data_IF_706967843288
#
_entry.id   IF_706967843288
#
_cell.length_a   1.000
_cell.length_b   1.000
_cell.length_c   1.000
_cell.angle_alpha   90.00
_cell.angle_beta   90.00
_cell.angle_gamma   90.00
#
_symmetry.space_group_name_H-M   'P 1'
#
loop_
_entity.id
_entity.type
_entity.pdbx_description
1 polymer ?
#
# COMPACT_ATOMS: atom_id res chain seq x y z
N UNK A 1 -30.00 16.41 -22.03
CA UNK A 1 -29.34 17.30 -21.39
C UNK A 1 -28.03 16.26 -20.42
N UNK A 2 -27.02 16.11 -20.87
CA UNK A 2 -26.15 15.42 -20.14
C UNK A 2 -25.93 16.34 -18.60
N UNK A 3 -26.71 15.22 -17.08
CA UNK A 3 -26.49 15.60 -15.77
C UNK A 3 -24.96 16.10 -15.72
N UNK A 4 -24.07 17.12 -15.57
CA UNK A 4 -22.72 17.22 -14.94
C UNK A 4 -22.31 16.68 -13.90
N UNK A 5 -21.16 15.65 -13.63
CA UNK A 5 -20.51 14.61 -12.93
C UNK A 5 -20.50 14.74 -11.44
N UNK A 6 -21.09 16.08 -10.98
CA UNK A 6 -21.54 16.76 -9.84
C UNK A 6 -22.76 16.59 -9.39
N UNK A 7 -23.67 16.56 -10.34
CA UNK A 7 -25.01 16.59 -9.50
C UNK A 7 -25.60 15.80 -8.79
N UNK A 8 -26.19 16.44 -7.60
CA UNK A 8 -26.88 16.02 -6.64
C UNK A 8 -26.18 15.76 -5.66
N UNK A 9 -24.92 16.40 -5.99
CA UNK A 9 -23.74 16.27 -4.24
C UNK A 9 -24.72 17.67 -3.36
N UNK A 10 -25.56 18.44 -3.50
CA UNK A 10 -26.07 19.41 -2.86
C UNK A 10 -27.37 19.08 -2.00
N UNK A 11 -27.65 17.65 -2.54
CA UNK A 11 -28.61 16.25 -2.01
C UNK A 11 -28.50 15.67 -0.80
N UNK A 12 -27.10 15.90 -0.48
CA UNK A 12 -26.69 14.98 0.51
C UNK A 12 -26.41 16.23 1.64
N UNK A 13 -26.83 15.65 3.17
CA UNK A 13 -26.40 16.11 4.45
C UNK A 13 -25.21 16.09 4.70
N UNK A 14 -23.78 16.28 3.38
CA UNK A 14 -22.63 16.26 4.19
C UNK A 14 -22.26 16.74 5.58
N UNK A 15 -23.15 17.75 6.11
CA UNK A 15 -22.72 18.45 7.17
C UNK A 15 -22.86 17.17 8.23
N UNK A 16 -23.88 16.29 8.49
CA UNK A 16 -24.12 15.35 8.97
C UNK A 16 -23.19 13.93 9.08
N UNK A 17 -22.84 14.03 7.66
CA UNK A 17 -21.70 12.50 7.52
C UNK A 17 -20.24 13.29 8.21
N UNK A 18 -19.92 14.60 7.86
CA UNK A 18 -18.54 14.93 8.16
C UNK A 18 -18.28 16.26 8.96
N UNK A 19 -18.82 16.00 10.71
CA UNK A 19 -19.56 17.23 11.25
C UNK A 19 -18.56 18.79 11.03
N UNK A 20 -17.15 18.32 11.08
CA UNK A 20 -16.26 19.68 11.16
C UNK A 20 -16.32 20.29 9.68
N UNK A 21 -16.11 19.55 8.71
CA UNK A 21 -15.65 19.57 7.53
C UNK A 21 -16.75 19.81 5.89
N UNK A 22 -17.71 18.88 6.56
CA UNK A 22 -18.63 18.73 5.59
C UNK A 22 -19.34 18.97 5.32
N UNK A 23 -19.63 20.69 5.42
CA UNK A 23 -20.28 21.56 4.47
C UNK A 23 -19.16 21.99 3.00
N UNK A 24 -18.09 21.65 2.95
CA UNK A 24 -16.93 22.14 2.03
C UNK A 24 -17.23 21.09 0.67
N UNK A 25 -17.71 20.22 1.13
CA UNK A 25 -17.36 18.56 -0.08
C UNK A 25 -18.26 19.40 -1.15
N UNK A 26 -19.22 19.74 -1.53
CA UNK A 26 -20.06 20.00 -2.49
C UNK A 26 -18.63 21.03 -3.58
N UNK A 27 -18.15 21.91 -2.31
CA UNK A 27 -17.88 23.06 -3.84
C UNK A 27 -16.29 21.92 -4.06
N UNK A 28 -15.65 21.26 -3.01
CA UNK A 28 -14.46 20.83 -2.86
C UNK A 28 -14.83 19.41 -4.80
N UNK A 29 -15.64 19.48 -4.64
CA UNK A 29 -16.37 18.24 -5.68
C UNK A 29 -16.22 18.85 -6.93
N UNK A 30 -16.76 19.95 -7.08
CA UNK A 30 -17.00 21.08 -8.34
C UNK A 30 -15.58 21.70 -8.72
N UNK A 31 -14.36 21.46 -7.32
CA UNK A 31 -13.27 21.68 -7.68
C UNK A 31 -12.51 20.97 -8.45
N UNK A 32 -12.55 19.85 -8.19
CA UNK A 32 -12.08 18.68 -8.69
C UNK A 32 -12.84 18.31 -10.30
N UNK A 33 -13.64 18.95 -10.73
CA UNK A 33 -13.99 18.84 -12.07
C UNK A 33 -13.14 19.78 -12.88
N UNK A 34 -12.64 20.79 -12.50
CA UNK A 34 -11.78 21.87 -12.89
C UNK A 34 -10.24 21.74 -12.96
N UNK A 35 -9.65 21.05 -13.49
CA UNK A 35 -8.30 20.76 -13.66
C UNK A 35 -6.84 21.95 -13.11
N UNK A 36 -7.52 22.92 -13.45
CA UNK A 36 -6.80 24.22 -12.97
C UNK A 36 -6.66 24.09 -10.92
N UNK A 37 -7.78 23.35 -10.19
CA UNK A 37 -8.02 23.66 -8.78
C UNK A 37 -8.05 22.09 -8.40
N UNK A 38 -7.59 21.30 -9.65
CA UNK A 38 -8.23 19.49 -9.20
C UNK A 38 -6.87 19.14 -7.98
N UNK A 39 -5.86 19.51 -8.21
CA UNK A 39 -4.73 19.24 -7.03
C UNK A 39 -4.76 19.64 -5.61
N UNK A 40 -5.58 20.89 -5.35
CA UNK A 40 -5.49 21.77 -3.93
C UNK A 40 -6.85 20.82 -3.79
N UNK A 41 -8.26 20.49 -4.12
CA UNK A 41 -9.37 20.31 -3.98
C UNK A 41 -9.49 18.46 -3.59
N UNK A 42 -8.10 18.03 -4.45
CA UNK A 42 -7.86 16.59 -3.86
C UNK A 42 -7.38 16.23 -2.84
N UNK A 43 -6.31 17.24 -2.18
CA UNK A 43 -5.33 16.89 -0.46
C UNK A 43 -6.60 17.70 0.28
N UNK A 44 -7.36 18.83 0.10
CA UNK A 44 -7.98 19.39 1.13
C UNK A 44 -10.20 18.17 1.18
N UNK A 45 -10.01 17.59 0.48
CA UNK A 45 -11.23 16.51 0.04
C UNK A 45 -10.51 14.74 0.83
N UNK A 46 -9.24 14.41 0.74
CA UNK A 46 -8.52 13.71 1.05
C UNK A 46 -8.52 13.55 2.77
N UNK A 47 -8.53 15.32 3.34
CA UNK A 47 -7.55 15.50 4.48
C UNK A 47 -9.24 15.37 5.50
N UNK A 48 -10.53 15.75 4.54
CA UNK A 48 -11.77 15.19 5.46
C UNK A 48 -12.34 13.95 5.05
N UNK A 49 -11.84 12.73 4.29
CA UNK A 49 -12.76 11.34 3.80
C UNK A 49 -11.56 10.84 4.23
N UNK A 50 -10.46 10.88 4.32
CA UNK A 50 -9.19 9.80 4.81
C UNK A 50 -9.43 8.77 6.24
N UNK A 51 -9.71 8.04 6.09
CA UNK A 51 -9.61 6.97 7.17
C UNK A 51 -8.18 7.03 8.33
N UNK A 52 -8.59 6.79 9.51
CA UNK A 52 -9.87 6.83 10.33
C UNK A 52 -10.11 8.30 10.64
N UNK A 53 -10.00 9.24 9.75
CA UNK A 53 -10.75 10.61 10.23
C UNK A 53 -12.41 10.31 11.08
N UNK A 54 -13.02 11.68 11.29
CA UNK A 54 -14.23 11.72 11.75
C UNK A 54 -15.20 12.09 10.40
N UNK A 55 -14.52 12.24 9.11
CA UNK A 55 -15.30 12.44 8.47
C UNK A 55 -15.39 11.62 7.25
N UNK A 56 -14.63 10.24 7.58
CA UNK A 56 -14.93 9.00 6.66
C UNK A 56 -15.80 8.89 6.28
N UNK A 57 -17.16 8.52 7.26
CA UNK A 57 -18.85 8.25 6.89
C UNK A 57 -18.91 9.37 5.41
N UNK A 58 -18.53 10.14 5.19
CA UNK A 58 -18.51 10.68 3.90
C UNK A 58 -18.19 9.74 2.56
N UNK A 59 -16.86 9.40 2.81
CA UNK A 59 -16.36 8.59 1.97
C UNK A 59 -17.06 8.08 0.76
N UNK A 60 -17.69 6.67 1.44
CA UNK A 60 -18.72 6.41 0.53
C UNK A 60 -19.77 6.60 -0.28
N UNK A 61 -20.18 8.34 -0.19
CA UNK A 61 -21.14 8.99 -1.04
C UNK A 61 -20.15 9.35 -1.86
N UNK A 62 -18.84 9.56 -1.98
CA UNK A 62 -18.79 10.66 -2.50
C UNK A 62 -17.46 10.15 -3.98
N UNK A 63 -17.60 8.76 -3.65
CA UNK A 63 -17.58 7.65 -4.52
C UNK A 63 -17.98 7.94 -6.14
N UNK A 64 -19.01 7.78 -6.19
CA UNK A 64 -19.95 8.12 -6.93
C UNK A 64 -19.25 9.25 -7.90
N UNK A 65 -19.43 10.38 -7.34
CA UNK A 65 -19.02 11.71 -7.80
C UNK A 65 -17.23 11.72 -8.39
N UNK A 66 -16.38 10.91 -7.60
CA UNK A 66 -15.28 10.97 -8.33
C UNK A 66 -15.20 9.90 -8.93
N UNK A 67 -16.11 8.85 -9.43
CA UNK A 67 -15.71 8.61 -10.66
C UNK A 67 -16.09 8.78 -11.78
N UNK A 68 -17.30 9.77 -11.41
CA UNK A 68 -17.93 10.62 -12.60
C UNK A 68 -16.61 11.52 -13.02
N UNK A 69 -16.42 12.04 -12.09
CA UNK A 69 -15.09 13.12 -12.63
C UNK A 69 -14.06 12.55 -13.26
N UNK A 70 -13.79 11.57 -12.71
CA UNK A 70 -11.78 10.74 -13.38
C UNK A 70 -12.48 10.42 -14.69
N UNK A 71 -13.82 10.14 -15.26
CA UNK A 71 -14.31 9.50 -17.03
C UNK A 71 -14.55 10.87 -17.32
N UNK A 72 -15.21 11.83 -16.83
CA UNK A 72 -15.36 13.41 -17.62
C UNK A 72 -13.98 13.94 -17.66
N UNK A 73 -12.79 13.77 -16.85
CA UNK A 73 -11.83 14.21 -17.28
C UNK A 73 -11.31 14.12 -18.89
N UNK A 74 -10.14 14.90 -19.29
CA UNK A 74 -9.18 14.47 -19.37
C UNK A 74 -7.97 13.59 -19.27
N UNK A 75 -7.69 12.89 -20.32
CA UNK A 75 -6.68 11.83 -20.50
C UNK A 75 -5.72 11.83 -19.03
N UNK A 76 -5.14 13.05 -19.03
CA UNK A 76 -4.01 13.90 -18.17
C UNK A 76 -4.08 14.48 -16.94
N UNK A 77 -5.61 14.80 -16.70
CA UNK A 77 -6.08 15.03 -15.54
C UNK A 77 -6.91 14.52 -14.93
N UNK A 78 -7.17 13.46 -15.31
CA UNK A 78 -7.72 12.27 -14.44
C UNK A 78 -7.28 11.92 -13.37
N UNK A 79 -5.75 11.86 -13.42
CA UNK A 79 -4.87 11.22 -12.05
C UNK A 79 -4.99 11.68 -11.04
N UNK A 80 -5.50 12.84 -10.52
CA UNK A 80 -5.44 13.19 -9.66
C UNK A 80 -6.81 12.35 -8.27
N UNK A 81 -7.89 12.47 -8.96
CA UNK A 81 -8.74 11.89 -8.64
C UNK A 81 -8.95 10.14 -8.39
N UNK A 82 -8.30 10.11 -9.74
CA UNK A 82 -7.81 8.05 -9.56
C UNK A 82 -6.96 8.14 -8.15
N UNK A 83 -6.35 9.20 -7.76
CA UNK A 83 -5.32 8.78 -7.00
C UNK A 83 -6.20 8.82 -5.42
N UNK A 84 -7.07 10.06 -5.62
CA UNK A 84 -7.99 10.05 -4.46
C UNK A 84 -8.85 8.32 -3.82
N UNK A 85 -9.63 8.26 -5.38
CA UNK A 85 -10.12 6.62 -5.33
C UNK A 85 -9.54 5.91 -4.78
N UNK A 86 -8.14 5.81 -5.13
CA UNK A 86 -7.16 4.47 -4.50
C UNK A 86 -6.52 4.40 -2.84
N UNK A 87 -6.19 6.26 -2.33
CA UNK A 87 -6.35 6.38 -1.42
C UNK A 87 -7.47 6.31 -0.39
N UNK A 88 -8.80 6.27 -0.37
CA UNK A 88 -9.59 5.81 -0.16
C UNK A 88 -10.09 4.26 -0.08
N UNK A 89 -9.63 3.90 -1.34
CA UNK A 89 -9.94 2.33 -1.24
C UNK A 89 -9.29 1.01 -0.28
N UNK A 90 -7.94 1.78 -0.25
CA UNK A 90 -6.74 1.23 0.48
C UNK A 90 -6.41 2.42 1.20
N UNK A 91 -6.64 2.21 2.82
CA UNK A 91 -6.02 3.46 3.24
C UNK A 91 -4.84 3.52 4.23
N UNK A 92 -4.29 1.86 4.02
CA UNK A 92 -3.15 1.74 4.48
C UNK A 92 -2.68 0.56 3.56
N UNK A 93 -2.04 0.75 2.11
CA UNK A 93 -1.49 -0.15 1.19
C UNK A 93 -0.70 -0.80 1.87
N UNK A 94 0.17 -0.82 2.89
CA UNK A 94 1.50 -1.64 3.53
C UNK A 94 0.59 -3.02 4.51
N UNK A 95 -0.91 -2.58 4.34
CA UNK A 95 -1.42 -4.00 5.19
C UNK A 95 -1.63 -5.29 4.27
N UNK A 96 -1.79 -4.82 3.07
CA UNK A 96 -2.33 -5.52 1.98
C UNK A 96 -0.93 -6.70 1.01
N UNK A 97 0.24 -6.34 1.91
CA UNK A 97 2.02 -6.92 1.15
C UNK A 97 2.26 -7.39 2.45
N UNK A 98 3.28 -8.76 2.31
CA UNK A 98 3.02 -8.98 0.64
C UNK A 98 1.80 -10.02 0.73
N UNK A 99 0.87 -10.38 1.48
CA UNK A 99 -0.17 -11.45 1.61
C UNK A 99 -1.04 -11.11 1.56
N UNK A 100 -2.53 -10.94 -0.05
CA UNK A 100 -3.48 -10.41 0.26
C UNK A 100 -4.26 -10.36 0.85
N UNK A 101 -5.06 -8.98 1.21
CA UNK A 101 -5.94 -8.99 2.23
C UNK A 101 -7.27 -10.14 1.54
N UNK A 102 -7.83 -11.00 2.41
CA UNK A 102 -8.87 -12.13 2.56
C UNK A 102 -10.14 -11.01 3.13
N UNK A 103 -10.99 -10.63 1.93
CA UNK A 103 -11.69 -9.72 1.70
C UNK A 103 -13.24 -10.11 2.22
N UNK A 104 -13.62 -11.57 2.45
CA UNK A 104 -14.53 -12.25 2.60
C UNK A 104 -14.50 -11.70 4.30
N UNK A 105 -13.01 -12.74 5.05
CA UNK A 105 -12.89 -12.62 6.51
C UNK A 105 -12.64 -11.00 6.81
N UNK A 106 -12.85 -9.77 5.74
CA UNK A 106 -12.75 -8.63 6.39
C UNK A 106 -14.55 -8.21 6.63
N UNK A 107 -14.89 -8.29 5.83
CA UNK A 107 -15.89 -7.96 5.80
C UNK A 107 -16.90 -9.01 6.78
N UNK A 108 -17.03 -10.37 7.45
CA UNK A 108 -17.49 -10.86 8.47
C UNK A 108 -16.88 -10.60 9.94
N UNK A 109 -15.03 -10.06 9.80
CA UNK A 109 -14.49 -9.14 10.88
C UNK A 109 -15.67 -7.53 11.23
N UNK A 110 -15.40 -6.87 10.25
CA UNK A 110 -16.47 -5.39 10.46
C UNK A 110 -17.70 -5.56 10.69
N UNK A 111 -18.41 -6.72 9.90
CA UNK A 111 -20.29 -7.49 10.81
C UNK A 111 -20.10 -7.40 12.25
N UNK A 112 -19.31 -8.23 12.47
CA UNK A 112 -19.12 -8.68 13.94
C UNK A 112 -19.07 -7.36 14.86
N UNK A 113 -18.01 -6.17 13.97
CA UNK A 113 -17.57 -5.03 15.04
C UNK A 113 -18.72 -4.03 15.07
N UNK A 114 -19.70 -3.56 14.42
CA UNK A 114 -20.63 -3.17 13.72
C UNK A 114 -21.82 -3.38 14.62
N UNK A 115 -22.04 -4.91 14.76
CA UNK A 115 -23.52 -5.77 15.60
C UNK A 115 -22.83 -5.85 16.94
N UNK A 116 -21.61 -5.59 17.52
CA UNK A 116 -20.71 -5.26 18.83
C UNK A 116 -21.13 -4.23 19.73
N UNK A 117 -20.53 -4.36 21.05
CA UNK A 117 -20.75 -3.42 22.23
C UNK A 117 -19.16 -2.52 22.13
N UNK A 118 -19.14 -1.39 21.73
CA UNK A 118 -17.64 -0.42 21.74
C UNK A 118 -16.51 -0.88 22.44
N UNK A 119 -17.21 -1.20 23.57
CA UNK A 119 -15.88 -1.68 24.66
C UNK A 119 -15.28 -3.13 24.42
N UNK A 120 -16.53 -3.96 23.92
CA UNK A 120 -16.10 -5.64 23.80
C UNK A 120 -15.35 -5.42 22.42
N UNK A 121 -15.60 -4.16 21.09
CA UNK A 121 -14.94 -4.18 20.10
C UNK A 121 -13.56 -3.92 20.28
N UNK A 122 -13.35 -2.80 21.19
CA UNK A 122 -11.55 -2.20 21.31
C UNK A 122 -11.19 -3.47 22.29
N UNK A 123 -11.99 -4.27 23.31
CA UNK A 123 -11.34 -5.16 24.26
C UNK A 123 -10.86 -6.41 23.09
N UNK A 124 -11.55 -6.76 21.72
CA UNK A 124 -10.99 -7.83 21.16
C UNK A 124 -9.89 -7.84 20.08
N UNK A 125 -9.70 -6.03 19.29
CA UNK A 125 -9.00 -5.92 18.25
C UNK A 125 -7.50 -5.48 19.39
N UNK A 126 -7.99 -5.25 20.73
CA UNK A 126 -6.32 -5.27 21.35
C UNK A 126 -5.96 -6.58 22.04
N UNK A 127 -6.92 -7.89 21.50
CA UNK A 127 -6.16 -9.26 22.05
C UNK A 127 -6.33 -9.41 20.65
N UNK A 128 -6.49 -9.14 19.57
CA UNK A 128 -6.08 -9.58 18.01
C UNK A 128 -5.19 -8.98 17.36
N UNK A 129 -4.58 -7.63 18.35
CA UNK A 129 -3.01 -6.83 18.04
C UNK A 129 -2.17 -7.90 18.56
N UNK A 130 -2.43 -8.01 19.99
CA UNK A 130 -1.08 -8.58 20.92
C UNK A 130 -0.97 -10.17 20.33
N UNK A 131 -1.71 -11.17 19.43
CA UNK A 131 -1.89 -12.33 19.23
C UNK A 131 -1.31 -12.23 17.78
N UNK A 132 -1.11 -11.57 17.15
CA UNK A 132 -1.24 -10.77 16.01
C UNK A 132 0.01 -12.38 15.45
N UNK A 133 -0.03 -12.82 14.58
CA UNK A 133 0.72 -14.39 14.34
C UNK A 133 2.13 -13.16 13.32
N UNK A 134 2.27 -12.89 12.34
CA UNK A 134 3.06 -12.09 11.82
C UNK A 134 2.90 -10.22 11.54
N UNK A 135 3.85 -9.66 11.17
CA UNK A 135 4.02 -8.19 11.36
C UNK A 135 2.85 -7.75 10.24
N UNK A 136 2.48 -8.25 9.47
CA UNK A 136 1.37 -7.87 8.45
C UNK A 136 0.47 -7.73 9.05
N UNK A 137 -0.25 -8.99 10.06
CA UNK A 137 -1.11 -8.70 10.66
C UNK A 137 -1.05 -8.08 11.79
N UNK A 138 0.47 -7.90 12.23
CA UNK A 138 0.22 -6.80 13.56
C UNK A 138 0.02 -5.16 12.39
N UNK A 139 0.09 -4.77 11.89
CA UNK A 139 0.47 -3.58 11.46
C UNK A 139 -1.65 -3.17 11.18
N UNK A 140 -2.02 -4.29 10.17
CA UNK A 140 -3.75 -4.31 10.03
C UNK A 140 -4.24 -4.68 11.53
N UNK A 141 -3.90 -5.11 12.67
CA UNK A 141 -4.96 -5.08 13.73
C UNK A 141 -3.99 -3.80 14.35
N UNK A 142 -3.04 -3.43 14.01
CA UNK A 142 -2.91 -1.96 14.99
C UNK A 142 -3.83 -0.70 14.09
N UNK A 143 -4.01 -0.19 13.06
CA UNK A 143 -4.56 0.31 12.08
C UNK A 143 -5.92 0.18 12.88
N UNK A 144 -6.61 -0.79 13.02
CA UNK A 144 -7.91 -1.21 13.14
C UNK A 144 -7.87 -1.13 15.18
N UNK A 145 -7.22 -1.39 15.27
CA UNK A 145 -7.25 -0.60 17.05
C UNK A 145 -7.23 0.66 17.20
N UNK A 146 -6.28 1.56 16.55
CA UNK A 146 -6.08 2.91 16.56
C UNK A 146 -7.73 3.39 16.08
N UNK A 147 -8.51 3.04 14.85
CA UNK A 147 -9.47 3.44 14.47
C UNK A 147 -10.55 2.83 15.75
N UNK A 148 -10.88 1.87 16.24
CA UNK A 148 -12.14 1.86 16.90
C UNK A 148 -11.29 2.28 18.44
N UNK A 149 -10.63 2.90 18.82
CA UNK A 149 -10.21 3.80 19.86
C UNK A 149 -11.34 4.88 20.54
N UNK A 150 -11.36 5.47 19.55
CA UNK A 150 -12.56 6.44 19.61
C UNK A 150 -13.85 5.82 19.79
N UNK A 151 -14.55 6.64 20.63
CA UNK A 151 -16.20 6.33 20.27
C UNK A 151 -16.81 6.22 19.35
N UNK A 152 -17.45 5.45 18.99
CA UNK A 152 -18.02 4.59 17.50
C UNK A 152 -17.04 4.73 16.45
N UNK A 153 -15.94 4.34 16.82
CA UNK A 153 -14.97 3.87 15.90
C UNK A 153 -15.00 2.74 15.18
N UNK A 154 -16.81 1.99 15.52
CA UNK A 154 -16.81 0.59 14.59
C UNK A 154 -17.77 1.09 13.23
N UNK A 155 -17.88 2.60 13.37
CA UNK A 155 -18.88 3.06 12.47
C UNK A 155 -17.99 3.18 11.08
N UNK A 156 -16.58 3.43 11.76
CA UNK A 156 -15.67 4.01 10.92
C UNK A 156 -14.70 2.82 10.17
N UNK A 157 -14.77 1.76 10.38
CA UNK A 157 -14.55 0.23 9.67
C UNK A 157 -15.68 0.04 9.27
N UNK A 158 -17.18 0.10 9.39
CA UNK A 158 -18.14 0.18 8.56
C UNK A 158 -17.98 1.04 7.46
N UNK A 159 -17.87 2.55 7.51
CA UNK A 159 -17.41 3.23 6.58
C UNK A 159 -16.30 3.23 5.53
N UNK A 160 -15.21 2.68 6.04
CA UNK A 160 -13.88 1.70 5.08
C UNK A 160 -14.60 1.35 4.16
N UNK A 161 -15.04 0.28 5.18
CA UNK A 161 -15.67 -1.32 4.14
C UNK A 161 -16.87 -0.59 3.27
N UNK A 162 -17.15 0.52 3.36
CA UNK A 162 -18.86 0.96 2.32
C UNK A 162 -17.97 1.31 1.43
N UNK A 163 -16.97 2.55 1.62
CA UNK A 163 -16.52 3.08 0.58
C UNK A 163 -15.41 1.73 -0.37
N UNK A 164 -14.46 1.20 0.07
CA UNK A 164 -14.40 0.26 -1.20
C UNK A 164 -15.77 -0.94 -1.56
N UNK A 165 -16.20 -1.21 -1.10
CA UNK A 165 -17.37 -2.14 -2.00
C UNK A 165 -18.44 -0.56 -3.05
N UNK A 166 -18.17 0.45 -2.56
CA UNK A 166 -18.93 1.61 -3.59
C UNK A 166 -18.05 1.99 -4.88
N UNK A 167 -16.42 1.79 -4.39
CA UNK A 167 -16.14 1.77 -5.69
C UNK A 167 -15.38 0.26 -6.32
N UNK A 168 -15.60 -1.06 -5.50
CA UNK A 168 -16.25 -1.99 -6.17
C UNK A 168 -17.37 -2.07 -7.36
N UNK A 169 -18.72 -1.36 -6.83
CA UNK A 169 -19.41 -1.84 -7.88
C UNK A 169 -19.64 -0.53 -8.87
N UNK A 170 -18.58 0.61 -9.12
CA UNK A 170 -18.09 1.28 -10.05
C UNK A 170 -17.01 0.49 -10.81
N UNK A 171 -16.35 -0.31 -10.75
CA UNK A 171 -15.19 -0.70 -11.52
C UNK A 171 -15.50 -1.20 -12.86
N UNK A 172 -16.84 -1.23 -13.33
CA UNK A 172 -17.03 -1.57 -14.63
C UNK A 172 -16.97 -0.39 -15.56
N UNK A 173 -17.18 1.13 -14.97
CA UNK A 173 -17.01 2.15 -15.47
C UNK A 173 -15.83 2.78 -16.03
N UNK A 174 -14.94 2.06 -14.83
CA UNK A 174 -13.32 2.63 -14.87
C UNK A 174 -12.74 1.52 -15.56
N UNK A 175 -12.85 0.62 -15.81
CA UNK A 175 -12.34 -0.25 -16.75
C UNK A 175 -11.96 0.40 -18.16
N UNK A 176 -12.91 1.33 -18.90
CA UNK A 176 -12.84 1.88 -20.39
C UNK A 176 -11.31 3.00 -20.00
N UNK A 177 -10.99 3.01 -18.97
CA UNK A 177 -9.72 3.87 -18.88
C UNK A 177 -8.13 3.77 -19.01
N UNK A 178 -8.24 1.99 -18.95
CA UNK A 178 -7.14 1.02 -19.38
C UNK A 178 -6.82 1.59 -20.84
N UNK A 179 -7.85 1.65 -21.32
CA UNK A 179 -7.46 1.31 -22.99
C UNK A 179 -7.03 2.73 -23.80
N UNK A 180 -7.05 2.46 -25.47
CA UNK A 180 -6.83 3.83 -25.84
C UNK A 180 -5.54 4.12 -25.88
N UNK A 181 -5.03 4.16 -26.90
CA UNK A 181 -3.39 5.54 -26.77
C UNK A 181 -3.38 6.62 -25.96
N UNK A 182 -4.50 7.54 -25.67
CA UNK A 182 -4.29 8.95 -25.29
C UNK A 182 -4.21 8.46 -23.60
N UNK A 183 -5.05 7.67 -23.17
CA UNK A 183 -4.92 7.38 -21.64
C UNK A 183 -3.62 6.84 -21.17
N UNK A 184 -3.05 6.42 -22.26
CA UNK A 184 -1.39 5.09 -21.77
C UNK A 184 -0.80 7.25 -21.82
N UNK A 185 -1.17 7.77 -22.29
CA UNK A 185 0.58 8.78 -22.52
C UNK A 185 0.88 9.48 -21.13
N UNK A 186 2.16 9.51 -21.07
CA UNK A 186 2.64 10.16 -20.08
C UNK A 186 3.19 9.53 -18.74
N UNK A 187 3.22 9.48 -17.81
CA UNK A 187 3.85 9.04 -16.18
C UNK A 187 2.23 8.81 -15.86
N UNK A 188 1.70 10.14 -15.34
CA UNK A 188 0.30 10.10 -14.88
C UNK A 188 -0.72 10.06 -15.62
N UNK A 189 -0.40 9.01 -16.54
CA UNK A 189 -1.34 8.07 -17.37
C UNK A 189 -3.11 8.06 -16.72
N UNK A 190 -4.00 7.98 -17.29
CA UNK A 190 -5.09 7.66 -16.73
C UNK A 190 -4.98 6.14 -16.69
N UNK A 191 -5.03 5.56 -17.78
CA UNK A 191 -4.44 3.74 -17.44
C UNK A 191 -3.56 3.42 -16.59
N UNK A 192 -2.53 4.34 -16.15
CA UNK A 192 -1.34 3.79 -14.94
C UNK A 192 -2.04 3.77 -13.52
N UNK A 193 -3.35 5.15 -13.39
CA UNK A 193 -3.78 4.89 -12.05
C UNK A 193 -4.91 4.13 -12.10
N UNK A 194 -5.60 3.91 -12.88
CA UNK A 194 -6.94 2.65 -13.08
C UNK A 194 -6.22 1.51 -12.79
N UNK A 195 -4.98 1.27 -13.48
CA UNK A 195 -4.84 -0.25 -13.16
C UNK A 195 -4.21 -0.43 -11.73
N UNK A 196 -3.19 0.41 -11.28
CA UNK A 196 -3.18 0.94 -9.78
C UNK A 196 -4.01 0.67 -8.75
N UNK A 197 -5.08 0.97 -8.88
CA UNK A 197 -6.34 1.62 -8.32
C UNK A 197 -7.08 -0.18 -8.44
N UNK A 198 -6.92 -0.61 -9.38
CA UNK A 198 -7.79 -1.89 -9.51
C UNK A 198 -7.17 -3.04 -9.10
N UNK A 199 -5.61 -2.86 -9.07
CA UNK A 199 -5.12 -4.07 -8.31
C UNK A 199 -5.79 -4.62 -7.32
N UNK A 200 -6.35 -3.61 -6.27
CA UNK A 200 -6.78 -4.26 -4.95
C UNK A 200 -8.38 -4.39 -4.51
N UNK A 201 -8.83 -4.93 -5.80
CA UNK A 201 -10.02 -5.32 -5.85
C UNK A 201 -9.73 -7.09 -6.94
N UNK A 202 -9.42 -7.82 -5.58
CA UNK A 202 -9.18 -9.15 -5.80
C UNK A 202 -11.06 -10.23 -6.40
N UNK A 203 -11.37 -9.94 -6.02
CA UNK A 203 -12.97 -10.46 -6.17
C UNK A 203 -13.61 -9.97 -7.65
N UNK A 204 -12.78 -8.82 -8.61
CA UNK A 204 -13.07 -8.74 -9.85
C UNK A 204 -12.29 -9.50 -10.28
N UNK A 205 -11.25 -9.98 -9.69
CA UNK A 205 -9.87 -10.41 -10.55
C UNK A 205 -9.95 -10.56 -12.11
N UNK A 206 -11.03 -11.60 -12.30
CA UNK A 206 -10.75 -12.17 -13.49
C UNK A 206 -11.29 -11.23 -14.54
N UNK A 207 -11.76 -10.17 -14.23
CA UNK A 207 -12.63 -9.49 -15.09
C UNK A 207 -11.44 -8.06 -15.19
N UNK A 208 -10.63 -7.76 -14.29
CA UNK A 208 -9.47 -6.50 -14.02
C UNK A 208 -8.60 -7.30 -15.07
N UNK A 209 -8.36 -8.10 -14.68
CA UNK A 209 -6.67 -9.22 -15.72
C UNK A 209 -6.88 -9.44 -17.10
N UNK A 210 -8.77 -9.41 -17.46
CA UNK A 210 -8.84 -9.98 -18.71
C UNK A 210 -8.77 -8.47 -19.40
N UNK A 211 -9.42 -7.41 -18.44
CA UNK A 211 -9.56 -6.16 -19.15
C UNK A 211 -7.68 -5.41 -19.14
N UNK A 212 -6.96 -5.68 -19.00
CA UNK A 212 -5.65 -5.10 -18.54
C UNK A 212 -4.99 -6.01 -20.03
N UNK A 213 -5.16 -7.50 -19.74
CA UNK A 213 -4.46 -8.07 -21.15
C UNK A 213 -5.22 -7.18 -21.90
N UNK A 214 -6.28 -7.34 -22.34
CA UNK A 214 -7.05 -6.67 -23.80
C UNK A 214 -6.32 -4.97 -24.04
N UNK A 215 -6.15 -4.39 -23.12
CA UNK A 215 -6.25 -3.19 -23.46
C UNK A 215 -4.71 -2.84 -23.75
N UNK A 216 -3.62 -3.89 -23.47
CA UNK A 216 -2.03 -4.09 -23.72
C UNK A 216 -2.26 -4.42 -24.99
N UNK A 217 -2.93 -5.79 -25.84
CA UNK A 217 -3.14 -5.67 -27.13
C UNK A 217 -4.13 -5.05 -28.12
N UNK A 218 -4.68 -4.13 -27.73
CA UNK A 218 -5.53 -3.14 -28.19
C UNK A 218 -4.22 -1.95 -29.05
N UNK A 219 -2.78 -1.85 -28.06
CA UNK A 219 -2.42 -0.57 -28.32
C UNK A 219 -1.38 -0.55 -29.23
N UNK A 220 -0.98 -2.29 -29.02
CA UNK A 220 0.26 -2.69 -29.86
C UNK A 220 -0.06 -3.99 -30.75
N UNK A 221 -1.04 -3.93 -32.07
CA UNK A 221 -1.18 -4.71 -32.54
C UNK A 221 -0.39 -5.80 -33.45
N UNK A 222 -0.21 -6.66 -33.05
CA UNK A 222 0.87 -7.46 -33.84
C UNK A 222 2.37 -7.16 -33.25
N UNK A 223 2.49 -5.98 -32.73
CA UNK A 223 3.63 -5.95 -31.72
C UNK A 223 4.43 -6.61 -30.64
N UNK A 224 5.17 -6.58 -30.27
CA UNK A 224 5.47 -7.10 -28.46
C UNK A 224 4.69 -6.14 -27.95
N UNK A 225 3.81 -7.01 -26.80
CA UNK A 225 3.13 -6.35 -25.64
C UNK A 225 3.78 -5.51 -25.00
N UNK A 226 3.80 -3.92 -24.85
CA UNK A 226 4.41 -2.76 -24.19
C UNK A 226 3.30 -2.63 -22.63
N UNK A 227 3.16 -3.16 -21.68
CA UNK A 227 2.43 -3.29 -20.77
C UNK A 227 3.02 -1.40 -19.92
N UNK A 228 1.94 -0.94 -19.62
CA UNK A 228 2.70 -0.27 -18.10
C UNK A 228 3.04 -0.92 -16.73
N UNK A 229 3.79 -0.28 -15.89
CA UNK A 229 4.16 -0.60 -14.82
C UNK A 229 3.03 -1.03 -13.93
N UNK A 230 2.02 -0.21 -13.66
CA UNK A 230 0.89 -0.46 -13.11
C UNK A 230 -0.29 -1.95 -13.51
N UNK A 231 0.11 -1.95 -14.88
CA UNK A 231 -0.53 -2.77 -15.00
C UNK A 231 0.06 -4.53 -15.07
N UNK A 232 1.41 -4.66 -14.79
CA UNK A 232 2.21 -5.59 -14.29
C UNK A 232 2.42 -5.52 -12.79
N UNK A 233 2.30 -4.76 -12.27
CA UNK A 233 1.72 -4.94 -10.52
C UNK A 233 0.59 -5.30 -10.82
N UNK A 234 -0.57 -4.70 -11.19
CA UNK A 234 -2.17 -5.48 -10.89
C UNK A 234 -2.26 -6.65 -11.48
N UNK A 235 -1.84 -7.08 -12.70
CA UNK A 235 -1.44 -8.59 -13.13
C UNK A 235 -0.70 -9.49 -11.58
N UNK A 236 -0.33 -8.91 -11.00
CA UNK A 236 0.96 -9.77 -10.16
C UNK A 236 0.08 -9.67 -8.79
N UNK A 237 -0.86 -8.69 -8.45
CA UNK A 237 -1.74 -8.79 -7.40
C UNK A 237 -2.70 -9.29 -7.47
N UNK A 238 -3.06 -9.77 -8.87
CA UNK A 238 -5.13 -10.24 -9.03
C UNK A 238 -4.52 -11.74 -9.21
N UNK A 239 -3.71 -11.88 -10.39
CA UNK A 239 -4.00 -13.66 -10.65
C UNK A 239 -3.36 -14.57 -9.66
N UNK A 240 -4.58 -15.25 -10.05
CA UNK A 240 -4.35 -16.85 -10.08
C UNK A 240 -3.79 -17.61 -9.77
N UNK A 241 -2.52 -18.43 -8.96
CA UNK A 241 -1.48 -19.28 -9.03
C UNK A 241 -1.68 -19.99 -10.52
N UNK A 242 -3.07 -20.64 -10.91
CA UNK A 242 -3.60 -21.36 -11.97
C UNK A 242 -3.62 -20.60 -13.04
N UNK A 243 -3.50 -19.17 -13.02
CA UNK A 243 -3.47 -18.66 -14.01
C UNK A 243 -2.00 -18.35 -14.91
N UNK A 244 -2.54 -19.77 -15.79
CA UNK A 244 -0.81 -19.84 -16.48
C UNK A 244 -0.95 -18.83 -17.75
N UNK A 245 -1.92 -18.03 -17.84
CA UNK A 245 -2.00 -17.10 -19.39
C UNK A 245 -0.78 -15.71 -18.63
N UNK A 246 -1.33 -15.29 -17.22
CA UNK A 246 -1.05 -14.51 -16.77
C UNK A 246 0.80 -14.86 -16.26
N UNK A 247 0.41 -15.71 -16.11
CA UNK A 247 2.41 -16.36 -15.71
C UNK A 247 3.34 -16.11 -16.57
N UNK A 248 2.51 -17.04 -17.62
CA UNK A 248 3.56 -16.57 -18.68
C UNK A 248 3.60 -15.75 -19.41
N UNK A 249 2.83 -14.63 -19.35
CA UNK A 249 2.61 -13.09 -19.17
C UNK A 249 3.79 -12.21 -19.14
N UNK A 250 4.17 -12.44 -17.38
CA UNK A 250 4.34 -12.27 -16.84
C UNK A 250 6.25 -12.53 -17.00
N UNK A 251 5.80 -13.68 -16.98
CA UNK A 251 7.47 -14.35 -17.38
C UNK A 251 7.93 -14.13 -18.60
N UNK A 252 7.47 -13.64 -19.83
CA UNK A 252 7.85 -12.65 -20.79
C UNK A 252 8.33 -11.09 -20.44
N UNK A 253 7.67 -10.63 -19.54
CA UNK A 253 8.40 -9.48 -19.07
C UNK A 253 9.47 -9.21 -17.95
N UNK A 254 9.52 -10.32 -17.36
CA UNK A 254 10.83 -10.39 -16.79
C UNK A 254 11.83 -10.63 -17.39
N UNK A 255 11.49 -11.43 -19.17
CA UNK A 255 12.87 -11.16 -20.06
C UNK A 255 13.00 -10.35 -21.03
N UNK A 256 12.04 -9.05 -20.52
CA UNK A 256 11.94 -7.90 -21.25
C UNK A 256 13.24 -7.06 -20.95
N UNK A 257 13.60 -5.67 -22.45
CA UNK A 257 14.47 -4.78 -22.13
C UNK A 257 14.06 -4.03 -20.72
N UNK A 258 13.36 -3.76 -20.35
CA UNK A 258 12.63 -2.37 -19.50
C UNK A 258 13.08 -3.26 -18.26
N UNK A 259 14.28 -2.43 -17.67
CA UNK A 259 14.16 -2.52 -15.93
C UNK A 259 13.20 -2.62 -15.67
N UNK A 260 12.56 -1.64 -15.05
CA UNK A 260 11.23 -1.39 -14.57
C UNK A 260 10.17 -2.71 -14.64
N UNK A 261 9.51 -3.00 -16.00
CA UNK A 261 8.97 -4.00 -16.25
C UNK A 261 9.40 -5.23 -15.68
N UNK A 262 11.08 -5.83 -16.04
CA UNK A 262 11.31 -6.81 -15.19
C UNK A 262 11.15 -6.73 -13.79
N UNK A 263 11.59 -5.86 -12.89
CA UNK A 263 11.03 -6.13 -11.94
C UNK A 263 9.37 -6.11 -11.37
N UNK A 264 8.72 -5.49 -12.00
CA UNK A 264 6.99 -5.37 -11.48
C UNK A 264 7.16 -7.01 -11.99
N UNK A 265 7.28 -7.19 -12.73
CA UNK A 265 7.27 -9.25 -13.23
C UNK A 265 7.73 -9.99 -12.40
N UNK A 266 9.13 -10.05 -11.98
CA UNK A 266 9.89 -10.25 -10.75
C UNK A 266 8.63 -10.16 -9.61
N UNK A 267 8.40 -9.43 -9.23
CA UNK A 267 7.93 -9.02 -8.34
C UNK A 267 6.07 -9.39 -8.17
N UNK A 268 5.48 -9.39 -9.27
CA UNK A 268 4.14 -9.92 -9.52
C UNK A 268 3.81 -11.32 -9.47
N UNK A 269 5.38 -12.12 -10.13
CA UNK A 269 5.33 -13.69 -10.20
C UNK A 269 5.77 -14.00 -8.91
N UNK A 270 6.43 -13.39 -7.70
CA UNK A 270 6.52 -13.53 -6.45
C UNK A 270 5.20 -13.85 -5.11
N UNK A 271 4.49 -12.45 -6.06
CA UNK A 271 3.20 -12.11 -5.30
C UNK A 271 2.17 -13.44 -5.61
N UNK A 272 2.22 -14.27 -7.10
CA UNK A 272 1.32 -14.96 -7.15
C UNK A 272 1.76 -16.45 -6.87
N UNK A 273 3.11 -17.08 -6.67
CA UNK A 273 3.72 -18.18 -6.75
C UNK A 273 4.42 -18.13 -5.59
N UNK A 274 4.69 -17.30 -4.85
CA UNK A 274 5.33 -17.18 -3.44
C UNK A 274 7.18 -17.53 -3.50
N UNK A 275 7.15 -18.85 -2.55
CA UNK A 275 8.56 -18.97 -2.67
C UNK A 275 8.88 -20.16 -4.18
N UNK A 276 7.83 -20.81 -4.63
CA UNK A 276 7.72 -21.52 -5.86
C UNK A 276 7.58 -20.31 -7.39
N UNK A 277 8.09 -18.69 -6.74
CA UNK A 277 8.09 -18.56 -8.59
C UNK A 277 9.94 -18.73 -9.18
N UNK A 278 9.76 -18.59 -10.33
CA UNK A 278 11.20 -19.08 -11.01
C UNK A 278 12.15 -18.21 -10.27
N UNK A 279 13.27 -19.26 -10.24
CA UNK A 279 14.78 -18.53 -9.88
C UNK A 279 15.05 -16.56 -10.34
N UNK A 280 14.61 -16.87 -11.87
CA UNK A 280 15.19 -15.93 -12.52
C UNK A 280 14.31 -14.56 -11.82
N UNK A 281 13.40 -14.92 -11.36
CA UNK A 281 12.63 -13.88 -10.46
C UNK A 281 13.62 -12.69 -9.66
N UNK A 282 14.07 -13.94 -8.94
CA UNK A 282 15.04 -13.51 -7.63
C UNK A 282 16.66 -13.29 -8.22
N UNK A 283 16.61 -13.86 -9.64
CA UNK A 283 18.34 -13.06 -10.21
C UNK A 283 17.95 -11.39 -10.57
N UNK A 284 16.75 -11.04 -11.10
CA UNK A 284 16.69 -9.78 -11.84
C UNK A 284 16.25 -8.62 -10.52
N UNK A 285 16.00 -9.38 -9.07
CA UNK A 285 15.66 -8.51 -7.93
C UNK A 285 17.33 -8.50 -7.17
N UNK A 286 18.18 -9.29 -7.46
CA UNK A 286 19.35 -9.42 -6.97
C UNK A 286 20.49 -8.34 -8.14
N UNK A 287 19.59 -8.35 -9.41
CA UNK A 287 20.72 -7.71 -10.32
C UNK A 287 20.53 -6.01 -9.97
N UNK A 288 19.18 -5.67 -9.55
CA UNK A 288 18.50 -4.25 -9.25
C UNK A 288 18.48 -3.74 -7.78
N UNK A 289 19.19 -4.71 -7.00
CA UNK A 289 19.39 -4.31 -5.46
C UNK A 289 20.02 -2.75 -5.21
N UNK A 290 20.67 -2.73 -6.26
CA UNK A 290 21.50 -1.12 -5.82
C UNK A 290 20.46 0.05 -6.36
N UNK A 291 19.04 -0.06 -7.00
CA UNK A 291 18.77 0.72 -7.32
C UNK A 291 16.93 0.58 -7.45
N UNK A 292 16.73 -0.37 -6.29
CA UNK A 292 15.17 -0.78 -6.18
C UNK A 292 14.52 0.28 -6.00
N UNK A 293 14.85 1.32 -5.22
CA UNK A 293 13.78 2.72 -4.48
C UNK A 293 12.79 3.15 -6.46
N UNK A 294 14.17 3.74 -6.75
CA UNK A 294 14.51 4.47 -8.20
C UNK A 294 13.21 3.60 -9.52
N UNK A 295 13.40 2.18 -9.44
CA UNK A 295 13.02 1.12 -10.04
C UNK A 295 11.39 1.12 -9.52
N UNK A 296 11.59 0.76 -8.51
CA UNK A 296 9.89 0.67 -7.65
C UNK A 296 9.05 2.05 -8.16
N UNK A 297 9.75 3.91 -7.88
CA UNK A 297 9.81 4.95 -7.88
C UNK A 297 8.67 5.14 -9.36
N UNK A 298 9.38 4.21 -10.55
CA UNK A 298 9.34 4.07 -12.02
C UNK A 298 8.29 3.19 -12.54
N UNK A 299 7.98 2.33 -11.35
CA UNK A 299 6.88 1.11 -11.45
C UNK A 299 5.78 1.07 -11.42
N UNK A 300 5.82 2.12 -10.17
CA UNK A 300 4.83 2.09 -9.60
C UNK A 300 4.15 3.58 -9.21
N UNK A 301 2.71 4.09 -9.50
CA UNK A 301 2.15 5.22 -8.66
C UNK A 301 2.79 5.29 -7.29
N UNK A 302 3.35 6.82 -6.91
CA UNK A 302 3.24 6.87 -5.43
C UNK A 302 1.67 7.30 -4.97
N UNK A 303 1.53 7.11 -3.82
CA UNK A 303 0.52 7.98 -3.18
C UNK A 303 0.56 8.77 -1.66
N UNK A 304 0.11 9.56 -1.08
CA UNK A 304 0.62 10.03 -0.21
C UNK A 304 0.47 9.68 1.23
N UNK A 305 -0.02 8.10 1.51
CA UNK A 305 0.24 7.47 2.53
C UNK A 305 1.38 6.01 2.34
N UNK A 306 2.22 6.07 1.09
CA UNK A 306 2.36 4.83 1.16
C UNK A 306 4.01 5.64 0.08
N UNK A 307 4.88 4.92 -0.24
CA UNK A 307 5.30 5.46 -0.93
C UNK A 307 5.88 4.00 -1.82
N UNK A 308 6.35 4.18 -2.90
CA UNK A 308 6.47 2.69 -4.23
C UNK A 308 7.79 2.04 -3.38
N UNK A 309 8.38 2.47 -2.79
CA UNK A 309 9.86 1.65 -2.48
C UNK A 309 9.78 0.75 -0.82
N UNK A 310 8.29 1.69 -0.83
CA UNK A 310 8.18 0.57 1.04
C UNK A 310 6.89 -0.22 0.24
N UNK A 311 6.20 -0.35 -0.68
CA UNK A 311 5.61 -1.10 -0.92
C UNK A 311 5.72 -2.31 -1.52
N UNK A 312 6.87 -1.82 -2.43
CA UNK A 312 7.91 -2.56 -3.21
C UNK A 312 8.74 -3.67 -2.36
N UNK A 313 9.21 -3.46 -1.25
CA UNK A 313 9.73 -4.29 -0.31
C UNK A 313 9.06 -4.59 0.36
N UNK A 314 8.09 -4.66 0.84
CA UNK A 314 7.24 -5.19 1.57
C UNK A 314 6.41 -6.06 0.49
N UNK A 315 6.63 -6.00 -0.61
CA UNK A 315 6.18 -7.07 -1.82
C UNK A 315 7.30 -8.74 -1.83
N UNK A 316 8.15 -7.78 -1.95
CA UNK A 316 9.22 -8.71 -1.48
C UNK A 316 9.38 -10.21 -0.92
N UNK A 317 8.75 -9.89 0.34
CA UNK A 317 8.49 -10.49 1.68
C UNK A 317 7.84 -11.92 0.99
N UNK A 318 6.70 -11.44 -0.18
CA UNK A 318 6.20 -13.01 -0.90
C UNK A 318 7.23 -13.81 -1.12
N UNK A 319 8.23 -13.95 -1.76
CA UNK A 319 9.22 -14.75 -1.95
C UNK A 319 9.81 -15.20 -1.31
N UNK A 320 9.34 -15.28 0.44
CA UNK A 320 10.06 -15.87 1.68
C UNK A 320 11.32 -15.90 1.76
N UNK A 321 11.96 -17.23 2.11
CA UNK A 321 13.29 -17.23 2.69
C UNK A 321 14.77 -16.73 1.15
N UNK A 322 13.85 -17.08 -0.23
CA UNK A 322 14.59 -16.78 -0.99
C UNK A 322 14.81 -15.46 -1.50
N UNK A 323 13.72 -14.28 -1.08
CA UNK A 323 14.65 -13.35 -1.53
C UNK A 323 15.18 -12.84 0.19
N UNK A 324 15.13 -13.27 1.20
CA UNK A 324 16.09 -12.50 2.31
C UNK A 324 17.00 -11.97 2.14
N UNK A 325 17.98 -12.80 1.78
CA UNK A 325 19.62 -11.82 1.50
C UNK A 325 19.49 -10.50 1.03
N UNK A 326 18.62 -10.53 -0.20
CA UNK A 326 18.61 -9.44 -0.90
C UNK A 326 17.33 -8.13 -0.12
N UNK A 327 16.48 -8.40 0.36
CA UNK A 327 15.68 -7.76 1.43
C UNK A 327 17.21 -6.91 2.74
N UNK A 328 17.44 -7.90 3.47
CA UNK A 328 18.47 -7.27 4.43
C UNK A 328 19.30 -6.30 4.12
N UNK A 329 20.20 -6.84 2.36
CA UNK A 329 21.36 -6.08 1.91
C UNK A 329 21.06 -4.72 1.67
N UNK A 330 19.60 -4.79 1.30
CA UNK A 330 19.03 -3.24 0.76
C UNK A 330 18.44 -2.14 1.58
N UNK A 331 17.95 -2.57 3.06
CA UNK A 331 17.24 -2.19 4.13
C UNK A 331 17.78 -0.34 3.76
N UNK A 332 19.22 -0.17 4.30
CA UNK A 332 19.74 1.21 4.45
C UNK A 332 19.12 2.19 3.08
N UNK A 333 19.11 1.73 1.93
CA UNK A 333 18.27 2.24 0.73
C UNK A 333 17.05 2.44 1.07
N UNK A 334 16.61 1.26 1.85
CA UNK A 334 14.91 1.39 1.45
C UNK A 334 14.70 2.21 2.57
N UNK A 335 15.30 2.46 4.04
CA UNK A 335 14.81 3.19 4.77
C UNK A 335 15.59 5.00 4.64
N UNK A 336 16.68 5.26 3.51
CA UNK A 336 16.55 6.70 3.37
C UNK A 336 15.23 6.60 2.05
N UNK A 337 14.73 5.89 1.02
CA UNK A 337 14.06 6.03 0.16
C UNK A 337 12.45 6.11 0.95
N UNK A 338 12.34 5.63 2.15
CA UNK A 338 11.18 6.06 2.63
C UNK A 338 10.55 6.90 4.09
N UNK A 339 11.91 7.96 4.57
CA UNK A 339 12.72 8.99 5.20
C UNK A 339 10.86 9.69 5.32
N UNK A 340 10.31 9.95 6.29
CA UNK A 340 9.20 10.68 7.16
C UNK A 340 7.80 9.99 7.13
N UNK A 341 7.64 8.97 6.05
CA UNK A 341 6.39 8.57 5.48
C UNK A 341 5.87 7.52 5.86
N UNK A 342 7.14 6.27 6.08
CA UNK A 342 6.65 4.96 5.46
C UNK A 342 8.16 3.74 6.50
N UNK A 343 8.75 4.31 6.92
CA UNK A 343 9.99 3.34 7.73
C UNK A 343 9.37 2.45 8.88
N UNK A 344 8.40 3.25 9.40
CA UNK A 344 7.97 2.09 10.76
C UNK A 344 7.62 0.75 10.12
N UNK A 345 6.80 0.68 9.23
CA UNK A 345 6.18 -0.92 8.45
C UNK A 345 7.17 -1.79 7.86
N UNK A 346 8.43 -1.16 7.34
CA UNK A 346 10.10 -1.86 7.19
C UNK A 346 10.78 -2.14 8.10
N UNK A 347 10.69 -1.00 9.27
CA UNK A 347 11.61 -1.76 10.51
C UNK A 347 10.67 -3.23 11.05
N UNK A 348 9.47 -3.07 11.67
CA UNK A 348 9.01 -3.90 11.77
C UNK A 348 9.40 -5.29 11.15
N UNK A 349 8.89 -5.17 9.58
CA UNK A 349 9.14 -6.31 9.08
C UNK A 349 10.89 -7.14 8.34
N UNK A 350 11.58 -6.28 8.64
CA UNK A 350 13.11 -6.07 8.74
C UNK A 350 13.51 -6.95 10.54
N UNK A 351 13.03 -6.42 11.73
CA UNK A 351 12.75 -7.66 12.81
C UNK A 351 12.12 -8.89 12.42
N UNK A 352 11.10 -8.73 11.97
CA UNK A 352 10.27 -10.16 11.49
C UNK A 352 11.21 -10.75 11.02
N UNK A 353 12.05 -10.42 10.14
CA UNK A 353 12.79 -11.00 9.21
C UNK A 353 13.77 -11.75 9.32
N UNK A 354 14.79 -10.98 10.83
CA UNK A 354 16.28 -11.36 11.79
C UNK A 354 15.64 -11.88 12.64
N UNK A 355 14.32 -11.50 13.46
CA UNK A 355 14.28 -12.60 14.71
C UNK A 355 13.04 -13.24 14.98
N UNK A 356 12.60 -13.65 13.46
CA UNK A 356 11.07 -14.04 13.79
C UNK A 356 9.90 -13.70 13.89
N UNK A 357 8.72 -14.02 14.23
CA UNK A 357 7.89 -13.34 14.52
C UNK A 357 7.61 -12.24 15.86
N UNK A 358 6.78 -11.56 15.91
CA UNK A 358 6.31 -10.43 16.85
C UNK A 358 5.96 -11.45 17.99
N UNK A 359 6.15 -11.37 19.55
CA UNK A 359 5.89 -11.85 20.59
C UNK A 359 6.76 -10.85 21.67
N UNK A 360 4.94 -10.70 22.35
CA UNK A 360 4.89 -10.03 23.60
C UNK A 360 6.00 -10.38 24.58
N UNK A 361 6.08 -11.93 24.85
CA UNK A 361 7.16 -12.71 25.48
C UNK A 361 8.92 -12.59 24.86
N UNK A 362 9.41 -12.11 23.83
CA UNK A 362 10.86 -11.84 23.83
C UNK A 362 11.18 -11.48 25.09
N UNK A 363 11.76 -12.56 25.68
CA UNK A 363 12.48 -12.25 27.20
C UNK A 363 13.76 -11.06 26.73
N UNK A 364 14.04 -10.07 26.99
CA UNK A 364 15.02 -9.06 26.79
C UNK A 364 16.30 -9.99 26.52
N UNK A 365 16.79 -10.14 25.39
CA UNK A 365 17.97 -11.21 24.84
C UNK A 365 18.86 -11.07 26.41
N UNK A 366 19.25 -12.00 26.94
CA UNK A 366 19.84 -12.07 28.16
C UNK A 366 21.56 -11.75 28.20
N UNK A 367 22.05 -10.33 28.27
CA UNK A 367 23.04 -10.08 27.49
C UNK A 367 23.98 -10.85 26.83
N UNK A 368 23.03 -11.12 25.36
CA UNK A 368 23.62 -11.54 23.79
C UNK A 368 24.37 -10.44 23.32
N UNK A 369 25.84 -10.21 23.34
CA UNK A 369 26.60 -9.37 23.04
C UNK A 369 25.76 -8.60 21.65
N UNK A 370 25.86 -7.92 20.93
CA UNK A 370 25.89 -7.83 19.50
C UNK A 370 26.37 -8.61 18.85
N UNK A 371 28.09 -8.91 19.59
CA UNK A 371 28.92 -9.58 18.79
C UNK A 371 28.00 -11.20 18.72
N UNK A 372 27.23 -11.56 19.29
CA UNK A 372 26.83 -13.02 19.28
C UNK A 372 25.47 -13.03 18.64
N UNK A 373 25.13 -12.38 17.86
CA UNK A 373 24.02 -11.98 16.68
C UNK A 373 24.77 -12.88 15.09
N UNK A 374 24.28 -13.49 14.69
CA UNK A 374 24.53 -13.74 13.23
C UNK A 374 24.48 -12.42 12.24
N UNK A 375 25.05 -12.90 11.32
CA UNK A 375 25.72 -11.75 10.71
C UNK A 375 23.97 -10.76 9.97
N UNK A 376 23.15 -11.95 9.55
CA UNK A 376 21.76 -11.33 9.65
C UNK A 376 21.38 -10.11 9.80
N UNK A 377 21.05 -10.97 11.55
CA UNK A 377 20.96 -9.65 12.36
C UNK A 377 21.61 -8.67 13.00
N UNK A 378 23.10 -8.97 12.72
CA UNK A 378 23.30 -7.81 12.77
C UNK A 378 23.74 -6.70 11.51
N UNK A 379 23.28 -6.74 10.23
CA UNK A 379 23.15 -5.90 9.33
C UNK A 379 21.43 -5.52 9.23
N UNK A 380 20.41 -5.69 10.10
CA UNK A 380 19.27 -5.32 10.08
C UNK A 380 19.24 -4.84 11.43
N UNK A 381 20.20 -4.56 12.50
CA UNK A 381 20.23 -3.59 13.46
C UNK A 381 21.05 -2.48 13.04
N UNK A 382 22.55 -2.92 12.45
CA UNK A 382 23.25 -1.71 11.98
C UNK A 382 22.39 -0.72 11.16
N UNK A 383 21.33 -1.52 9.97
CA UNK A 383 20.49 -1.07 9.33
C UNK A 383 19.62 0.01 10.07
N UNK A 384 19.29 -0.18 11.26
CA UNK A 384 18.19 0.71 12.02
C UNK A 384 18.97 1.43 12.64
N UNK A 385 20.13 0.80 13.33
CA UNK A 385 21.31 2.17 13.95
C UNK A 385 21.46 3.15 12.97
N UNK A 386 21.45 3.25 11.80
CA UNK A 386 21.90 4.35 10.75
C UNK A 386 20.62 4.98 10.64
N UNK A 387 19.64 4.88 11.39
CA UNK A 387 18.66 5.81 10.85
C UNK A 387 18.45 7.30 11.72
N UNK A 388 18.43 8.68 11.00
CA UNK A 388 18.46 9.83 12.06
C UNK A 388 17.97 9.89 13.22
N UNK A 389 18.11 10.26 13.88
CA UNK A 389 17.86 10.65 15.18
C UNK A 389 16.03 11.36 15.11
N UNK A 390 15.67 11.90 14.18
CA UNK A 390 14.50 12.63 13.88
C UNK A 390 13.34 11.53 13.62
N UNK A 391 13.89 10.21 13.09
CA UNK A 391 12.91 9.23 12.54
C UNK A 391 12.68 8.25 14.04
N UNK A 392 13.47 8.37 14.87
CA UNK A 392 13.75 7.62 16.45
C UNK A 392 12.18 8.48 17.42
N UNK A 393 12.01 9.80 17.48
CA UNK A 393 11.18 10.67 17.39
C UNK A 393 10.11 10.20 17.74
N UNK A 394 9.77 9.54 16.21
CA UNK A 394 8.40 8.31 16.27
C UNK A 394 8.49 7.55 17.12
N UNK A 395 6.97 7.28 17.63
CA UNK A 395 6.56 6.28 18.72
C UNK A 395 6.72 4.78 18.46
N UNK A 396 6.71 4.96 17.24
CA UNK A 396 6.70 3.51 16.21
C UNK A 396 8.04 2.43 16.58
N UNK A 397 8.92 3.44 15.99
CA UNK A 397 10.64 2.30 16.39
C UNK A 397 10.95 2.11 17.56
N UNK A 398 10.95 2.82 18.92
CA UNK A 398 11.34 2.49 19.94
C UNK A 398 9.96 1.26 20.22
N UNK A 399 8.70 1.11 19.63
CA UNK A 399 7.71 0.53 20.40
C UNK A 399 7.72 -1.18 20.03
N UNK A 400 8.55 -0.64 18.37
CA UNK A 400 9.06 -2.19 17.91
C UNK A 400 10.12 -2.55 18.55
N UNK A 401 11.40 -2.22 18.73
CA UNK A 401 12.33 -2.62 19.77
C UNK A 401 11.84 -3.29 20.78
N UNK A 402 11.52 -2.63 21.24
CA UNK A 402 11.03 -3.16 22.92
C UNK A 402 9.94 -4.69 22.57
N UNK A 403 9.60 -5.10 22.04
CA UNK A 403 8.55 -5.91 21.34
C UNK A 403 9.84 -7.14 20.99
N UNK A 404 10.82 -6.78 20.53
CA UNK A 404 12.06 -8.10 20.08
C UNK A 404 13.49 -8.02 21.47
N UNK A 405 12.67 -6.95 22.56
CA UNK A 405 13.36 -7.05 23.91
C UNK A 405 14.75 -6.37 23.61
N UNK A 406 14.57 -5.23 22.82
CA UNK A 406 16.15 -4.35 21.78
C UNK A 406 16.26 -2.71 23.11
N UNK A 407 16.82 -2.52 22.90
CA UNK A 407 17.07 -0.80 23.34
C UNK A 407 16.13 -0.35 22.67
N UNK A 408 15.53 0.73 23.13
CA UNK A 408 14.41 1.21 22.24
C UNK A 408 14.79 2.86 22.20
N UNK A 409 15.99 3.59 23.06
CA UNK A 409 15.94 4.51 23.49
C UNK A 409 17.41 4.56 22.22
N UNK A 410 17.17 5.74 21.63
CA UNK A 410 18.36 5.56 20.44
C UNK A 410 20.06 5.94 21.02
N UNK A 411 20.31 6.60 21.56
CA UNK A 411 21.46 6.48 22.60
C UNK A 411 22.11 5.16 22.69
N UNK A 412 21.25 4.02 23.52
CA UNK A 412 21.66 3.10 24.02
C UNK A 412 21.69 2.09 22.74
N UNK A 413 20.98 2.18 22.11
CA UNK A 413 21.32 1.32 20.73
C UNK A 413 21.98 1.24 19.78
N UNK A 414 22.49 2.81 19.47
CA UNK A 414 23.60 2.78 19.24
C UNK A 414 24.72 2.42 20.13
N UNK A 415 25.07 2.31 21.28
CA UNK A 415 26.27 1.58 22.59
C UNK A 415 25.79 0.66 22.11
N UNK A 416 24.72 -0.41 22.05
CA UNK A 416 24.23 -1.68 21.89
C UNK A 416 24.84 -2.33 20.80
N UNK A 417 24.70 -1.83 19.77
CA UNK A 417 25.26 -1.83 18.22
C UNK A 417 26.53 -1.65 17.94
N UNK A 418 27.06 -0.72 18.72
CA UNK A 418 28.78 -0.26 18.31
C UNK A 418 28.73 0.91 17.39
N UNK A 419 27.56 1.04 16.85
CA UNK A 419 27.25 2.47 15.76
C UNK A 419 27.71 3.59 16.15
N UNK A 420 28.50 4.40 15.42
CA UNK A 420 28.81 6.06 15.82
C UNK A 420 28.10 6.56 15.37
N UNK A 421 27.48 7.88 15.97
CA UNK A 421 26.54 8.67 15.50
C UNK A 421 27.19 9.47 14.19
N UNK A 422 26.14 9.44 13.39
CA UNK A 422 26.47 10.07 11.62
C UNK A 422 26.89 11.59 11.52
N UNK A 423 26.12 12.19 12.70
CA UNK A 423 26.89 13.24 12.77
C UNK A 423 28.23 13.73 13.10
N UNK A 424 29.11 12.39 13.95
CA UNK A 424 30.24 12.85 14.65
C UNK A 424 31.41 12.48 13.58
N UNK A 425 31.41 11.87 12.22
CA UNK A 425 31.89 12.06 11.42
C UNK A 425 32.39 13.23 10.68
N UNK A 426 32.32 14.37 11.41
CA UNK A 426 32.17 15.94 10.73
C UNK A 426 33.52 16.20 10.35
#
# INVERSE_FOLDING_TARGET
>A
MSNGPVQGADDIDWAALAPDRGAEIPELLRALADPARAVDAVRDLHEILVFPSAGNPAAPKAVDFLVDIARAASPADAWPVLNLLHELAVSAAADHLPQRRDVALWRDEVAWADGSDDDAVRAQYAEWLADAPDEQQYRRMRHRADAVAPDGGPALLRSELDTYDAIKARIDDLLPLLRGAVNRRGLDSAAEWTAYLLAWFPEEAAKITGAITAAVADVNPGGWPDPLGAEVFALGMLADPDDITTTIYLGQQLLSRGPDKALAAAVGLGLIHGEGAPQQCVDVIEEKAESLDETFGVAWPSSAGSEPAELGRLALGALGERSRRVRISTLPDGFEATAGVGEAPLVGDALALAFGPRREQHKPAAADAFDGYDGDRQEVLWAIAGLPEEQWESADIPADLEVWGLPSEYEAFLEFTGAVDADDEG
#
